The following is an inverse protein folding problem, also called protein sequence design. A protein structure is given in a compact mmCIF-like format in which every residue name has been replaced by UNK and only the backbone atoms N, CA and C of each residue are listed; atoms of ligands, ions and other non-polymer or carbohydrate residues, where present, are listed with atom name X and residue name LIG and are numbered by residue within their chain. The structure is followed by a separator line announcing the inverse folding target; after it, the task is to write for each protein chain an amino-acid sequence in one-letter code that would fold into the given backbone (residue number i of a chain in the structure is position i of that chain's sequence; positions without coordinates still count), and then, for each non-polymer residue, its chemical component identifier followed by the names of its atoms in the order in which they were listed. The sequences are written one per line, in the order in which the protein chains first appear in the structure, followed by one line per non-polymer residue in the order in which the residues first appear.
data_IF_392998920766
#
_entry.id   IF_392998920766
#
_cell.length_a   1.000
_cell.length_b   1.000
_cell.length_c   1.000
_cell.angle_alpha   90.00
_cell.angle_beta   90.00
_cell.angle_gamma   90.00
#
_symmetry.space_group_name_H-M   'P 1'
#
loop_
_entity.id
_entity.type
_entity.pdbx_description
1 polymer ?
#
# COMPACT_ATOMS: atom_id res chain seq x y z
N UNK A 1 5.15 16.27 -4.59
CA UNK A 1 5.09 14.74 -4.86
C UNK A 1 3.39 14.38 -5.34
N UNK A 2 3.97 13.21 -6.18
CA UNK A 2 2.91 12.71 -6.86
C UNK A 2 2.53 10.93 -5.92
N UNK A 3 1.46 10.86 -5.60
CA UNK A 3 1.06 9.43 -4.64
C UNK A 3 0.22 8.89 -5.98
N UNK A 4 0.66 7.79 -5.82
CA UNK A 4 -0.14 6.83 -6.69
C UNK A 4 -0.55 5.63 -5.91
N UNK A 5 -1.83 5.27 -5.84
CA UNK A 5 -2.77 4.46 -5.31
C UNK A 5 -3.49 3.59 -6.67
N UNK A 6 -3.63 2.54 -5.97
CA UNK A 6 -4.64 1.41 -6.70
C UNK A 6 -6.29 1.90 -7.00
N UNK A 7 -6.48 2.83 -6.19
CA UNK A 7 -8.17 3.67 -6.28
C UNK A 7 -9.69 2.52 -6.28
N UNK A 8 -10.30 3.16 -6.51
CA UNK A 8 -11.72 1.90 -6.68
C UNK A 8 -12.15 1.89 -8.49
N UNK A 9 -12.96 1.14 -8.39
CA UNK A 9 -13.75 1.02 -9.76
C UNK A 9 -13.80 2.68 -10.27
N UNK A 10 -13.86 2.81 -11.55
CA UNK A 10 -14.26 4.14 -11.72
C UNK A 10 -12.74 5.74 -10.91
N UNK A 11 -11.91 4.70 -10.92
CA UNK A 11 -11.00 5.57 -10.44
C UNK A 11 -11.06 6.48 -9.15
N UNK A 12 -11.92 5.97 -8.29
CA UNK A 12 -12.17 6.93 -7.02
C UNK A 12 -11.13 6.27 -6.01
N UNK A 13 -10.93 7.48 -5.34
CA UNK A 13 -9.60 7.42 -4.79
C UNK A 13 -10.35 7.19 -3.35
N UNK A 14 -9.82 6.18 -2.16
CA UNK A 14 -10.50 6.21 -0.56
C UNK A 14 -10.30 7.31 -0.17
N UNK A 15 -11.17 7.69 0.77
CA UNK A 15 -10.88 9.09 1.67
C UNK A 15 -9.79 9.27 2.49
N UNK A 16 -9.23 8.14 3.03
CA UNK A 16 -8.28 7.46 4.25
C UNK A 16 -7.04 7.87 2.79
N UNK A 17 -6.46 7.89 1.82
CA UNK A 17 -5.86 7.96 0.81
C UNK A 17 -5.78 9.81 0.26
N UNK A 18 -6.89 10.66 0.41
CA UNK A 18 -7.07 11.85 0.43
C UNK A 18 -6.72 12.35 1.17
N UNK A 19 -7.13 12.04 2.49
CA UNK A 19 -6.78 12.80 3.90
C UNK A 19 -5.22 12.67 3.79
N UNK A 20 -4.42 11.34 3.48
CA UNK A 20 -2.70 11.12 3.93
C UNK A 20 -2.55 12.22 2.77
N UNK A 21 -2.74 12.60 1.73
CA UNK A 21 -2.53 13.26 0.92
C UNK A 21 -2.64 14.44 1.25
N UNK A 22 -3.44 14.91 2.09
CA UNK A 22 -3.99 16.32 2.56
C UNK A 22 -3.06 16.57 3.92
N UNK A 23 -2.85 15.73 4.28
CA UNK A 23 -2.03 15.97 5.86
C UNK A 23 -0.37 15.96 5.56
N UNK A 24 -0.33 15.47 3.99
CA UNK A 24 1.64 15.24 3.67
C UNK A 24 1.85 16.20 3.37
N UNK A 25 0.86 17.36 2.52
CA UNK A 25 1.28 18.52 1.67
C UNK A 25 1.17 19.61 2.64
N UNK A 26 -0.12 19.31 4.13
CA UNK A 26 0.33 20.21 5.05
C UNK A 26 1.43 20.64 5.70
N UNK A 27 1.75 19.20 5.76
CA UNK A 27 3.19 18.99 6.60
C UNK A 27 4.34 19.16 6.13
N UNK A 28 4.11 19.08 4.60
CA UNK A 28 5.59 19.61 3.71
C UNK A 28 5.19 20.88 2.93
N UNK A 29 4.10 21.74 3.79
CA UNK A 29 4.17 23.15 2.64
C UNK A 29 3.97 22.96 1.57
N UNK A 30 3.86 21.86 0.84
CA UNK A 30 4.28 21.81 -0.85
C UNK A 30 2.77 20.78 -1.54
N UNK A 31 2.81 20.65 -2.99
CA UNK A 31 1.65 20.06 -3.20
C UNK A 31 1.73 19.14 -3.35
N UNK A 32 0.62 17.82 -3.10
CA UNK A 32 0.84 16.75 -3.25
C UNK A 32 -0.68 16.23 -4.26
N UNK A 33 -0.13 15.68 -5.06
CA UNK A 33 -0.94 14.69 -6.08
C UNK A 33 -1.65 13.73 -5.96
N UNK A 34 -2.56 13.57 -5.96
CA UNK A 34 -2.51 11.44 -6.23
C UNK A 34 -3.65 11.40 -7.00
N UNK A 35 -3.05 10.45 -7.60
CA UNK A 35 -3.49 9.38 -8.34
C UNK A 35 -3.44 7.80 -8.55
N UNK A 36 -5.39 7.98 -9.64
CA UNK A 36 -5.98 6.20 -8.46
C UNK A 36 -5.19 5.71 -10.55
N UNK A 37 -4.73 4.31 -10.21
CA UNK A 37 -4.25 3.26 -11.31
C UNK A 37 -5.86 2.71 -12.47
N UNK A 38 -6.84 2.69 -11.41
CA UNK A 38 -8.19 2.37 -12.24
C UNK A 38 -8.79 4.05 -12.87
N UNK A 39 -8.04 5.12 -12.69
CA UNK A 39 -8.99 6.07 -13.21
C UNK A 39 -8.65 6.11 -15.11
N UNK A 40 -9.90 6.57 -15.31
CA UNK A 40 -9.43 6.20 -16.87
C UNK A 40 -8.61 7.83 -17.63
N UNK A 41 -9.05 8.76 -16.51
CA UNK A 41 -8.43 9.97 -17.22
C UNK A 41 -7.33 10.09 -15.61
N UNK A 42 -6.05 10.54 -16.57
CA UNK A 42 -5.15 11.29 -15.34
C UNK A 42 -5.24 12.93 -14.58
N UNK A 43 -4.97 13.04 -13.57
CA UNK A 43 -5.52 14.00 -13.03
C UNK A 43 -4.24 15.35 -13.69
N UNK A 44 -4.71 16.63 -14.25
CA UNK A 44 -4.20 17.63 -15.01
C UNK A 44 -2.95 17.78 -13.93
N UNK A 45 -1.93 18.34 -14.03
CA UNK A 45 -0.88 18.72 -13.69
C UNK A 45 -0.81 20.05 -14.05
N UNK A 46 -0.02 20.88 -13.41
CA UNK A 46 1.07 22.70 -13.65
C UNK A 46 2.30 21.39 -14.25
N UNK A 47 2.77 22.12 -14.98
CA UNK A 47 4.29 21.36 -15.15
C UNK A 47 4.64 21.54 -14.04
N UNK A 48 5.15 21.14 -13.08
CA UNK A 48 6.24 21.49 -12.18
C UNK A 48 7.92 21.00 -12.33
N UNK A 49 8.40 21.62 -12.48
CA UNK A 49 9.87 21.31 -12.58
C UNK A 49 10.78 20.09 -12.13
N UNK A 50 10.11 19.26 -11.15
CA UNK A 50 10.44 18.17 -10.82
C UNK A 50 9.71 17.42 -9.54
N UNK A 51 9.09 16.21 -10.10
CA UNK A 51 8.19 15.16 -9.55
C UNK A 51 8.58 13.78 -8.80
N UNK A 52 8.54 13.54 -7.48
CA UNK A 52 8.67 12.62 -7.02
C UNK A 52 7.56 11.69 -7.04
N UNK A 53 7.54 10.72 -7.84
CA UNK A 53 6.30 9.48 -8.46
C UNK A 53 6.59 8.30 -7.08
N UNK A 54 5.67 8.48 -6.37
CA UNK A 54 5.71 7.56 -4.89
C UNK A 54 4.09 6.77 -4.91
N UNK A 55 4.95 5.14 -5.56
CA UNK A 55 3.69 4.18 -5.68
C UNK A 55 3.50 3.85 -4.27
N UNK A 56 2.24 3.94 -3.76
CA UNK A 56 1.50 3.59 -2.43
C UNK A 56 1.27 2.26 -2.62
N UNK A 57 1.94 1.25 -3.20
CA UNK A 57 1.37 0.17 -3.31
C UNK A 57 2.48 -0.77 -2.58
N UNK A 58 1.28 -1.90 -1.65
CA UNK A 58 2.18 -3.05 -0.89
C UNK A 58 2.80 -4.73 -1.99
N UNK A 59 2.47 -4.56 -2.70
CA UNK A 59 2.91 -5.72 -3.14
C UNK A 59 3.74 -5.57 -5.28
N UNK A 60 4.77 -6.55 -5.24
CA UNK A 60 5.33 -6.27 -6.60
C UNK A 60 4.46 -6.89 -7.88
N UNK A 61 2.91 -6.29 -7.39
CA UNK A 61 2.00 -6.94 -8.97
C UNK A 61 2.68 -6.33 -10.51
N UNK A 62 1.31 -6.60 -11.31
CA UNK A 62 1.49 -5.98 -12.81
C UNK A 62 1.30 -4.80 -12.76
N UNK A 63 0.80 -3.88 -11.63
CA UNK A 63 0.62 -2.36 -11.67
C UNK A 63 2.31 -1.93 -11.12
N UNK A 64 3.33 -2.27 -10.55
CA UNK A 64 4.45 -1.95 -9.93
C UNK A 64 5.24 -1.95 -11.61
N UNK A 65 5.05 -3.26 -12.42
CA UNK A 65 5.98 -3.56 -13.71
C UNK A 65 5.43 -2.92 -14.65
N UNK A 66 4.05 -2.38 -14.93
CA UNK A 66 3.45 -1.99 -16.56
C UNK A 66 2.89 -0.33 -16.19
N UNK A 67 2.25 0.06 -15.10
CA UNK A 67 1.33 0.91 -14.94
C UNK A 67 2.26 2.38 -14.43
N UNK A 68 3.21 1.57 -13.40
CA UNK A 68 4.07 2.91 -12.74
C UNK A 68 5.08 3.33 -14.02
N UNK A 69 5.97 2.46 -14.49
CA UNK A 69 6.71 3.23 -16.19
C UNK A 69 5.52 3.83 -16.77
N UNK A 70 4.37 3.44 -17.55
CA UNK A 70 3.66 4.04 -18.48
C UNK A 70 3.47 5.53 -17.90
N UNK A 71 3.05 5.76 -16.44
CA UNK A 71 2.64 7.28 -16.10
C UNK A 71 4.34 7.98 -15.97
N UNK A 72 5.47 7.44 -15.37
CA UNK A 72 6.10 8.34 -15.65
C UNK A 72 6.74 8.85 -17.21
N UNK A 73 6.57 7.86 -18.56
CA UNK A 73 6.85 8.43 -19.26
C UNK A 73 5.73 9.29 -19.70
N UNK A 74 4.08 8.71 -19.76
CA UNK A 74 3.27 10.14 -20.12
C UNK A 74 3.20 11.49 -18.98
N UNK A 75 3.84 11.61 -18.20
CA UNK A 75 4.88 12.57 -17.43
C UNK A 75 5.57 13.52 -18.17
N UNK A 76 6.54 12.88 -18.27
CA UNK A 76 7.97 12.96 -19.27
C UNK A 76 7.30 13.41 -20.30
N UNK A 77 6.76 13.39 -20.70
CA UNK A 77 6.05 13.27 -22.25
C UNK A 77 5.08 14.95 -22.04
N UNK A 78 4.36 14.57 -20.81
CA UNK A 78 4.15 16.25 -21.01
C UNK A 78 5.40 17.40 -20.56
N UNK A 79 6.67 17.06 -20.38
CA UNK A 79 7.49 17.75 -20.18
C UNK A 79 8.02 18.13 -18.55
N UNK A 80 7.23 16.94 -17.40
CA UNK A 80 7.67 17.31 -16.26
C UNK A 80 9.35 16.11 -15.84
N UNK A 81 9.79 16.51 -15.45
CA UNK A 81 11.15 15.80 -15.03
C UNK A 81 10.29 15.13 -13.65
N UNK A 82 10.90 13.69 -14.16
CA UNK A 82 10.20 12.54 -12.83
C UNK A 82 11.26 11.84 -12.79
N UNK A 83 10.87 11.43 -11.16
CA UNK A 83 12.06 10.58 -10.74
C UNK A 83 10.88 9.55 -9.90
N UNK A 84 10.76 8.30 -9.91
CA UNK A 84 10.25 6.99 -9.74
C UNK A 84 10.66 6.60 -8.62
N UNK A 85 9.93 6.46 -7.32
CA UNK A 85 10.69 5.96 -6.27
C UNK A 85 9.93 4.35 -6.67
N UNK A 86 10.87 3.25 -5.40
CA UNK A 86 10.06 1.78 -5.33
C UNK A 86 9.00 1.94 -4.83
N UNK A 87 7.78 1.03 -5.02
CA UNK A 87 6.76 0.70 -4.52
C UNK A 87 7.21 0.63 -3.05
N UNK A 88 6.17 0.91 -2.22
CA UNK A 88 6.06 1.29 -0.62
C UNK A 88 6.34 0.14 0.12
N UNK A 89 5.96 -0.65 -0.55
CA UNK A 89 6.14 -2.27 0.30
C UNK A 89 7.62 -2.62 0.07
N UNK A 90 8.64 -2.14 -0.50
CA UNK A 90 9.71 -1.74 -0.84
C UNK A 90 10.74 -1.25 -0.02
N UNK A 91 9.79 -0.34 0.70
CA UNK A 91 10.78 0.48 1.53
C UNK A 91 10.99 -0.06 3.11
N UNK A 92 12.23 -0.26 3.31
CA UNK A 92 12.86 -0.95 4.57
C UNK A 92 12.16 -0.29 5.84
N UNK A 93 11.87 0.97 5.53
CA UNK A 93 11.66 1.81 7.10
C UNK A 93 9.66 1.59 7.03
N UNK A 94 9.36 1.49 5.75
CA UNK A 94 7.96 1.02 5.86
C UNK A 94 7.66 -0.27 6.39
N UNK A 95 8.76 -1.54 5.79
CA UNK A 95 8.29 -2.98 6.19
C UNK A 95 9.16 -2.61 7.81
N UNK A 96 10.13 -2.49 8.23
CA UNK A 96 10.22 -1.96 9.80
C UNK A 96 9.29 -1.36 10.86
N UNK A 97 8.69 -0.53 10.26
CA UNK A 97 7.49 0.18 10.69
C UNK A 97 6.14 -0.85 11.05
N UNK A 98 5.79 -1.72 10.08
CA UNK A 98 5.16 -2.81 9.93
C UNK A 98 5.21 -3.93 10.80
N UNK A 99 6.83 -3.86 10.85
CA UNK A 99 7.04 -5.23 12.11
C UNK A 99 6.80 -4.71 13.60
N UNK A 100 7.29 -3.81 14.08
CA UNK A 100 7.22 -2.96 14.71
C UNK A 100 5.30 -2.81 15.41
N UNK A 101 4.37 -2.08 14.27
CA UNK A 101 3.01 -2.23 14.41
C UNK A 101 2.49 -3.85 14.74
N UNK A 102 3.00 -4.94 13.99
CA UNK A 102 2.67 -6.18 14.15
C UNK A 102 2.93 -6.74 15.94
N UNK A 103 4.20 -6.16 15.85
CA UNK A 103 4.43 -6.99 17.27
C UNK A 103 3.78 -6.04 18.23
N UNK A 104 2.98 -5.02 18.43
CA UNK A 104 2.50 -4.48 19.49
C UNK A 104 0.30 -4.51 19.00
N UNK A 105 0.51 -5.63 18.33
CA UNK A 105 -1.06 -5.76 18.29
C UNK A 105 -1.56 -6.89 19.31
N UNK A 106 -3.04 -6.56 19.69
CA UNK A 106 -3.39 -7.32 20.77
C UNK A 106 -3.97 -8.63 20.27
N UNK A 107 -3.64 -9.51 18.79
CA UNK A 107 -3.36 -10.73 18.94
C UNK A 107 -2.58 -11.30 19.77
N UNK A 108 -2.04 -12.74 20.09
CA UNK A 108 -1.14 -13.48 20.00
C UNK A 108 -0.08 -13.40 18.93
N UNK A 109 1.49 -13.62 18.82
CA UNK A 109 2.04 -13.32 17.77
C UNK A 109 1.97 -14.64 17.29
N UNK A 110 1.38 -15.99 17.58
CA UNK A 110 1.24 -17.14 17.28
C UNK A 110 0.15 -17.62 16.25
N UNK A 111 -0.95 -16.28 16.67
CA UNK A 111 -1.94 -16.04 15.60
C UNK A 111 -2.15 -15.01 14.39
N UNK A 112 -0.96 -14.57 14.63
CA UNK A 112 -1.36 -13.32 13.68
C UNK A 112 -1.25 -14.08 12.05
N UNK A 113 -1.84 -13.89 11.25
CA UNK A 113 -1.57 -14.09 9.56
C UNK A 113 -1.79 -12.82 8.90
N UNK A 114 -0.84 -12.54 7.80
CA UNK A 114 -0.86 -11.64 7.27
C UNK A 114 -1.78 -12.03 5.78
N UNK A 115 -2.99 -11.19 5.01
CA UNK A 115 -3.42 -11.91 4.59
C UNK A 115 -3.32 -10.86 3.25
N UNK A 116 -3.10 -11.46 2.11
CA UNK A 116 -2.56 -10.50 1.08
C UNK A 116 -3.33 -10.61 -0.48
N UNK A 117 -3.44 -9.63 -1.30
CA UNK A 117 -3.94 -10.03 -2.64
C UNK A 117 -3.12 -11.06 -3.27
N UNK A 118 -3.72 -11.84 -4.23
CA UNK A 118 -3.17 -13.26 -5.03
C UNK A 118 -2.70 -12.55 -5.98
N UNK A 119 -0.91 -12.86 -6.28
CA UNK A 119 -0.36 -12.49 -6.51
C UNK A 119 0.05 -13.72 -7.78
N UNK A 120 0.10 -12.92 -8.86
CA UNK A 120 0.04 -14.46 -10.14
C UNK A 120 1.84 -15.41 -10.10
N UNK A 121 1.98 -16.37 -10.24
CA UNK A 121 3.64 -17.13 -9.84
C UNK A 121 4.25 -16.78 -10.60
N UNK A 122 5.82 -16.64 -9.84
CA UNK A 122 7.00 -16.28 -10.72
C UNK A 122 7.93 -14.99 -9.50
N UNK A 123 8.59 -14.10 -10.05
CA UNK A 123 9.23 -13.32 -8.84
C UNK A 123 8.34 -13.07 -7.70
N UNK A 124 7.46 -12.27 -7.45
CA UNK A 124 6.62 -11.88 -6.44
C UNK A 124 6.72 -13.26 -5.47
N UNK A 125 7.04 -14.27 -5.54
CA UNK A 125 7.05 -15.13 -4.60
C UNK A 125 8.05 -14.71 -3.69
N UNK A 126 9.33 -14.51 -3.97
CA UNK A 126 10.24 -14.57 -3.57
C UNK A 126 10.44 -13.16 -2.45
N UNK A 127 9.61 -11.91 -3.07
CA UNK A 127 9.42 -10.78 -2.41
C UNK A 127 8.62 -11.35 -1.34
N UNK A 128 7.57 -12.25 -1.12
CA UNK A 128 6.53 -12.60 -0.17
C UNK A 128 7.80 -13.29 0.96
N UNK A 129 8.06 -14.44 0.09
CA UNK A 129 8.88 -15.20 1.28
C UNK A 129 9.73 -14.27 1.86
N UNK A 130 10.02 -13.09 1.00
CA UNK A 130 11.16 -12.17 1.65
C UNK A 130 10.43 -11.22 3.11
N UNK A 131 9.20 -10.81 2.73
CA UNK A 131 8.19 -9.97 3.34
C UNK A 131 8.00 -11.32 4.43
N UNK A 132 7.52 -12.11 4.62
CA UNK A 132 7.34 -13.14 5.46
C UNK A 132 8.21 -13.23 6.54
N UNK A 133 9.32 -13.10 6.45
CA UNK A 133 10.59 -13.51 7.06
C UNK A 133 10.66 -12.26 7.76
N UNK A 134 10.65 -10.87 6.98
CA UNK A 134 10.49 -9.37 7.52
C UNK A 134 9.67 -8.87 8.99
N UNK A 135 8.52 -9.74 8.47
CA UNK A 135 7.38 -8.91 9.56
C UNK A 135 7.04 -10.32 10.30
N UNK A 136 8.53 -11.59 10.64
CA UNK A 136 8.06 -13.26 11.17
C UNK A 136 6.38 -13.20 11.33
N UNK A 137 6.22 -12.97 10.49
CA UNK A 137 4.75 -13.56 10.39
C UNK A 137 4.15 -14.75 9.28
N UNK A 138 2.94 -15.36 9.11
CA UNK A 138 2.62 -16.03 7.85
C UNK A 138 2.23 -15.09 7.10
N UNK A 139 2.30 -15.10 5.44
CA UNK A 139 1.40 -14.43 4.79
C UNK A 139 0.82 -15.38 3.79
N UNK A 140 -0.60 -15.27 3.84
CA UNK A 140 -2.04 -16.18 3.24
C UNK A 140 -2.12 -15.36 1.90
N UNK A 141 -2.50 -15.58 0.64
CA UNK A 141 -3.46 -15.41 -0.24
C UNK A 141 -4.55 -15.24 0.21
N UNK A 142 -5.16 -14.79 0.13
CA UNK A 142 -6.76 -13.93 0.20
C UNK A 142 -8.02 -15.31 -0.58
N UNK A 143 -7.36 -15.78 -1.24
CA UNK A 143 -7.81 -16.61 -1.79
C UNK A 143 -7.65 -18.06 -0.99
N UNK A 144 -6.96 -18.56 -0.38
CA UNK A 144 -6.43 -19.49 0.02
C UNK A 144 -6.99 -19.38 1.71
N UNK A 145 -7.58 -18.08 2.08
CA UNK A 145 -7.61 -17.96 3.45
C UNK A 145 -8.65 -18.87 3.86
N UNK A 146 -10.49 -19.16 3.56
CA UNK A 146 -11.06 -19.77 3.84
C UNK A 146 -10.49 -21.50 4.29
N UNK A 147 -9.57 -22.18 3.31
CA UNK A 147 -8.80 -23.06 3.50
C UNK A 147 -8.13 -23.51 4.94
N UNK A 148 -6.99 -21.92 4.97
CA UNK A 148 -5.82 -22.10 6.10
C UNK A 148 -7.40 -21.72 7.32
N UNK A 149 -8.08 -20.60 7.62
CA UNK A 149 -8.55 -20.52 8.60
C UNK A 149 -9.11 -21.57 9.27
N UNK A 150 -9.94 -22.89 8.40
CA UNK A 150 -10.12 -24.37 8.89
C UNK A 150 -8.97 -25.30 9.51
N UNK A 151 -8.09 -25.02 8.78
CA UNK A 151 -6.58 -25.74 9.66
C UNK A 151 -6.53 -24.70 11.05
N UNK A 152 -6.75 -23.74 11.03
CA UNK A 152 -6.13 -22.58 12.13
C UNK A 152 -6.88 -21.86 12.82
N UNK A 153 -8.13 -22.34 13.25
CA UNK A 153 -9.30 -21.38 13.60
C UNK A 153 -9.00 -20.15 14.49
N UNK A 154 -7.86 -20.14 14.93
CA UNK A 154 -7.83 -19.04 16.27
C UNK A 154 -6.72 -18.53 15.70
N UNK A 155 -6.51 -18.33 14.02
CA UNK A 155 -5.82 -17.18 13.38
C UNK A 155 -6.55 -15.65 13.42
N UNK A 156 -5.77 -15.04 13.73
CA UNK A 156 -6.34 -13.22 13.11
C UNK A 156 -5.57 -12.49 11.96
N UNK A 157 -6.60 -12.52 11.37
CA UNK A 157 -6.77 -11.75 9.49
C UNK A 157 -5.80 -10.74 9.84
N UNK A 158 -4.70 -10.10 9.37
CA UNK A 158 -4.38 -8.79 9.45
C UNK A 158 -4.05 -8.38 7.32
N UNK A 159 -4.98 -7.67 7.05
CA UNK A 159 -5.35 -7.07 5.63
C UNK A 159 -4.25 -6.17 5.46
N UNK A 160 -3.42 -6.83 4.21
CA UNK A 160 -2.41 -6.17 4.08
C UNK A 160 -2.68 -5.32 2.56
N UNK A 161 -3.70 -4.24 3.17
CA UNK A 161 -4.03 -3.23 2.42
C UNK A 161 -4.56 -1.76 2.91
N UNK A 162 -3.72 -1.26 2.29
CA UNK A 162 -3.92 0.39 2.66
C UNK A 162 -4.47 0.62 2.65
N UNK A 163 -5.83 1.07 2.16
CA UNK A 163 -7.28 1.88 1.86
C UNK A 163 -8.18 -0.03 1.96
N UNK A 164 -9.39 0.58 2.86
CA UNK A 164 -10.39 -0.41 2.69
C UNK A 164 -10.95 -0.87 1.51
N UNK A 165 -11.05 -1.94 1.19
CA UNK A 165 -11.44 -3.01 0.19
C UNK A 165 -12.34 -3.81 0.70
N UNK A 166 -12.76 -4.54 -0.57
CA UNK A 166 -13.42 -5.98 -0.27
C UNK A 166 -12.87 -7.06 0.48
N UNK A 167 -11.73 -7.32 0.33
CA UNK A 167 -11.05 -8.39 1.30
C UNK A 167 -10.87 -8.05 2.43
N UNK A 168 -9.90 -6.58 2.90
CA UNK A 168 -10.46 -6.15 4.71
C UNK A 168 -11.48 -6.36 5.00
N UNK A 169 -12.76 -5.63 4.11
CA UNK A 169 -13.88 -5.61 5.11
C UNK A 169 -14.29 -7.24 4.92
N UNK A 170 -13.99 -8.71 4.72
CA UNK A 170 -14.26 -9.58 4.08
C UNK A 170 -13.80 -10.19 5.40
N UNK A 171 -12.26 -9.58 5.80
CA UNK A 171 -11.68 -10.25 7.12
C UNK A 171 -12.20 -9.45 8.26
N UNK A 172 -12.27 -8.35 8.32
CA UNK A 172 -12.58 -7.43 9.27
C UNK A 172 -14.10 -7.94 9.89
N UNK A 173 -14.65 -8.37 9.43
CA UNK A 173 -16.04 -9.48 9.47
C UNK A 173 -15.72 -10.62 10.32
N UNK A 174 -14.99 -11.05 9.79
CA UNK A 174 -14.24 -12.35 10.42
C UNK A 174 -13.40 -11.85 11.74
N UNK A 175 -13.39 -11.26 12.23
CA UNK A 175 -12.54 -10.80 13.62
C UNK A 175 -11.09 -10.15 13.15
N UNK A 176 -10.95 -10.10 12.14
CA UNK A 176 -9.68 -9.44 11.75
C UNK A 176 -9.70 -7.92 11.94
N UNK A 177 -8.24 -7.43 11.48
CA UNK A 177 -8.02 -6.20 11.29
C UNK A 177 -8.58 -5.39 10.80
N UNK A 178 -9.24 -4.05 10.26
CA UNK A 178 -9.28 -2.54 9.91
C UNK A 178 -7.65 -2.66 8.84
N UNK A 179 -7.84 -1.85 7.60
CA UNK A 179 -7.13 -2.07 6.67
C UNK A 179 -6.10 -0.79 7.28
N UNK A 180 -4.92 -0.75 6.40
CA UNK A 180 -3.43 -0.21 7.27
C UNK A 180 -3.75 1.24 7.39
N UNK A 181 -4.46 2.50 6.87
CA UNK A 181 -4.66 3.49 6.77
C UNK A 181 -5.58 3.87 8.25
N UNK A 182 -6.67 2.84 8.54
CA UNK A 182 -7.48 3.22 9.39
C UNK A 182 -7.18 3.39 10.41
N UNK A 183 -5.52 2.35 10.83
CA UNK A 183 -4.90 2.48 12.10
C UNK A 183 -3.75 3.75 11.92
N UNK A 184 -4.36 4.84 13.39
CA UNK A 184 -3.57 5.93 13.37
C UNK A 184 -2.21 6.32 13.55
N UNK A 185 -1.85 4.82 14.38
CA UNK A 185 0.26 4.49 14.11
C UNK A 185 0.48 4.18 12.62
N UNK A 186 0.36 3.70 11.80
CA UNK A 186 0.69 3.34 10.63
C UNK A 186 0.11 5.20 9.92
N UNK A 187 -0.73 5.47 9.80
CA UNK A 187 -1.29 6.11 9.52
C UNK A 187 -0.35 7.49 9.54
N UNK A 188 0.21 7.46 11.07
CA UNK A 188 0.97 8.38 11.28
C UNK A 188 2.44 8.07 10.70
N UNK A 189 3.03 7.14 10.53
CA UNK A 189 4.40 6.88 10.48
C UNK A 189 4.37 6.52 8.98
N UNK A 190 3.59 6.42 8.14
CA UNK A 190 3.63 6.79 6.70
C UNK A 190 3.66 8.32 6.52
N UNK A 191 2.65 9.50 7.06
CA UNK A 191 2.92 10.68 7.21
C UNK A 191 4.63 11.17 7.16
N UNK A 192 5.01 10.45 8.12
CA UNK A 192 6.50 10.97 8.31
C UNK A 192 7.68 10.37 7.45
N UNK A 193 7.08 9.13 7.25
CA UNK A 193 8.49 8.72 6.23
C UNK A 193 7.82 9.39 4.41
N UNK A 194 6.30 9.86 4.41
CA UNK A 194 6.19 10.91 3.02
C UNK A 194 6.96 11.98 3.17
N UNK A 195 6.78 12.52 4.16
CA UNK A 195 7.02 14.23 4.63
C UNK A 195 8.59 13.96 4.37
N UNK A 196 9.75 13.15 4.95
CA UNK A 196 10.77 13.07 4.94
C UNK A 196 11.96 12.40 3.68
N UNK A 197 10.67 12.79 2.82
CA UNK A 197 11.07 12.67 1.12
C UNK A 197 11.55 14.07 0.81
N UNK A 198 12.30 14.10 -0.53
CA UNK A 198 13.18 15.14 -0.70
C UNK A 198 11.95 16.27 -1.48
#
# INVERSE_FOLDING_TARGET
LRLVVHGRSGGRIPACCLALADAVSTARQAPVLIEALTAETAPSSPPLQHQWLVPLLLLPGSHVRHDLPAIRQRLRGQGADVTLLPFLGAWRPWVAMLRHWLSRSMAEPSRRVVVHHPLRPGPAERYLHHLARELACPLVPADAWEVFVQRSPASHPLPLALAPNRMSELLRQAGGSAALLEDPVIRSGLIDLLVALP
#
